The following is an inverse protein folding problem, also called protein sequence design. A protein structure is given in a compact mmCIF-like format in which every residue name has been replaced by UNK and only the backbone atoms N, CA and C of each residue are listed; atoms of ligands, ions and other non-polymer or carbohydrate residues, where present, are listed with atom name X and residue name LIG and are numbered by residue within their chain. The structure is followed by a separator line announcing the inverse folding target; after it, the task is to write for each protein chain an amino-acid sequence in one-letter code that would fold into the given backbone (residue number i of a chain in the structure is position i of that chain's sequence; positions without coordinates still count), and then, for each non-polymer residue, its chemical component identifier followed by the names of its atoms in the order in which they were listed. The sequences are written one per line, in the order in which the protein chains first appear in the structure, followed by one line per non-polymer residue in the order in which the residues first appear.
data_IF_880676490783
#
_entry.id   IF_880676490783
#
_cell.length_a   1.000
_cell.length_b   1.000
_cell.length_c   1.000
_cell.angle_alpha   90.00
_cell.angle_beta   90.00
_cell.angle_gamma   90.00
#
_symmetry.space_group_name_H-M   'P 1'
#
loop_
_entity.id
_entity.type
_entity.pdbx_description
1 polymer ?
#
# COMPACT_ATOMS: atom_id res chain seq x y z
N UNK A 1 0.00 -15.35 85.95
CA UNK A 1 -1.65 -15.20 86.20
C UNK A 1 -1.83 -14.60 85.15
N UNK A 2 -1.80 -15.28 83.74
CA UNK A 2 -1.10 -14.46 82.44
C UNK A 2 -1.77 -15.20 81.48
N UNK A 3 -2.58 -14.68 80.61
CA UNK A 3 -3.92 -15.02 80.11
C UNK A 3 -3.28 -15.73 78.64
N UNK A 4 -4.33 -17.22 78.35
CA UNK A 4 -4.69 -17.97 77.37
C UNK A 4 -4.34 -17.47 75.87
N UNK A 5 -3.47 -17.83 75.01
CA UNK A 5 -3.13 -17.87 73.59
C UNK A 5 -3.98 -18.27 72.76
N UNK A 6 -5.26 -16.73 72.10
CA UNK A 6 -5.98 -17.47 70.93
C UNK A 6 -5.62 -17.46 69.84
N UNK A 7 -4.89 -18.93 68.73
CA UNK A 7 -4.82 -18.68 67.66
C UNK A 7 -6.18 -18.39 66.56
N UNK A 8 -6.35 -17.25 66.39
CA UNK A 8 -7.27 -17.14 65.58
C UNK A 8 -7.18 -17.80 64.23
N UNK A 9 -7.01 -18.62 63.34
CA UNK A 9 -7.26 -19.00 61.91
C UNK A 9 -8.33 -18.42 61.04
N UNK A 10 -8.07 -17.67 60.20
CA UNK A 10 -8.79 -17.29 59.18
C UNK A 10 -9.16 -17.54 58.19
N UNK A 11 -10.15 -18.38 58.43
CA UNK A 11 -11.26 -18.69 57.09
C UNK A 11 -11.83 -17.45 56.64
N UNK A 12 -12.01 -17.36 55.97
CA UNK A 12 -12.73 -16.53 54.88
C UNK A 12 -12.32 -16.49 52.92
N UNK A 13 -12.88 -16.63 52.43
CA UNK A 13 -13.08 -16.42 50.93
C UNK A 13 -12.97 -14.85 50.31
N UNK A 14 -11.98 -14.75 50.04
CA UNK A 14 -11.94 -13.51 48.99
C UNK A 14 -11.30 -14.33 47.87
N UNK A 15 -12.62 -14.89 46.79
CA UNK A 15 -12.46 -14.73 45.22
C UNK A 15 -12.44 -12.90 45.06
N UNK A 16 -11.30 -12.45 45.13
CA UNK A 16 -11.33 -11.09 44.13
C UNK A 16 -11.56 -11.91 42.85
N UNK A 17 -12.93 -11.35 42.41
CA UNK A 17 -13.37 -11.44 41.09
C UNK A 17 -12.31 -10.20 40.82
N UNK A 18 -11.53 -10.73 39.01
CA UNK A 18 -10.96 -10.56 38.76
C UNK A 18 -11.98 -9.47 37.49
N UNK A 19 -12.15 -7.88 37.81
CA UNK A 19 -12.91 -7.36 37.92
C UNK A 19 -12.26 -6.94 36.06
N UNK A 20 -12.78 -7.52 34.95
CA UNK A 20 -12.24 -7.15 33.42
C UNK A 20 -11.91 -5.22 33.79
N UNK A 21 -10.59 -4.96 33.84
CA UNK A 21 -10.48 -3.63 33.84
C UNK A 21 -10.98 -3.17 32.38
N UNK A 22 -11.64 -2.26 32.49
CA UNK A 22 -13.03 -2.11 31.10
C UNK A 22 -11.39 -0.70 31.33
N UNK A 23 -10.42 -1.40 29.86
CA UNK A 23 -9.59 -0.24 29.76
C UNK A 23 -10.02 0.67 28.53
N UNK A 24 -10.74 1.94 29.12
CA UNK A 24 -10.91 2.87 28.77
C UNK A 24 -9.22 3.47 27.51
N UNK A 25 -9.56 3.14 26.65
CA UNK A 25 -8.13 3.53 25.54
C UNK A 25 -8.59 5.10 25.21
N UNK A 26 -7.78 6.31 26.34
CA UNK A 26 -7.53 7.34 24.79
C UNK A 26 -6.42 7.25 24.01
N UNK A 27 -6.71 6.39 23.21
CA UNK A 27 -5.57 5.41 22.35
C UNK A 27 -5.88 5.63 21.19
N UNK A 28 -4.25 5.48 20.08
CA UNK A 28 -4.32 5.50 18.90
C UNK A 28 -5.68 5.05 17.96
N UNK A 29 -6.66 5.73 17.18
CA UNK A 29 -7.79 4.38 16.94
C UNK A 29 -7.18 3.92 15.48
N UNK A 30 -5.72 3.76 14.85
CA UNK A 30 -5.35 2.75 13.94
C UNK A 30 -5.17 1.87 14.79
N UNK A 31 -4.74 1.85 16.01
CA UNK A 31 -3.89 0.62 16.84
C UNK A 31 -5.27 -0.48 17.35
N UNK A 32 -6.37 0.71 18.00
CA UNK A 32 -8.11 0.00 18.35
C UNK A 32 -8.32 -0.81 17.42
N UNK A 33 -8.37 0.20 15.68
CA UNK A 33 -8.86 -1.14 14.59
C UNK A 33 -7.85 -2.47 14.11
N UNK A 34 -6.80 -2.01 14.68
CA UNK A 34 -5.78 -3.26 14.28
C UNK A 34 -6.19 -4.57 15.50
N UNK A 35 -6.35 -4.16 16.79
CA UNK A 35 -7.02 -5.36 17.76
C UNK A 35 -8.59 -5.41 17.22
N UNK A 36 -9.36 -4.71 16.84
CA UNK A 36 -10.63 -4.92 16.35
C UNK A 36 -10.49 -5.98 15.01
N UNK A 37 -9.26 -6.03 14.05
CA UNK A 37 -9.23 -7.14 13.26
C UNK A 37 -9.21 -8.63 14.06
N UNK A 38 -8.73 -8.69 15.08
CA UNK A 38 -8.85 -10.42 15.85
C UNK A 38 -10.48 -10.75 16.27
N UNK A 39 -11.06 -9.63 15.80
CA UNK A 39 -12.83 -9.72 16.54
C UNK A 39 -13.00 -11.49 15.65
N UNK A 40 -14.05 -11.86 16.64
CA UNK A 40 -14.38 -13.34 15.92
C UNK A 40 -15.93 -13.14 15.03
N UNK A 41 -16.70 -11.86 15.10
CA UNK A 41 -17.77 -11.30 14.56
C UNK A 41 -16.98 -11.05 13.20
N UNK A 42 -17.42 -11.52 12.26
CA UNK A 42 -17.20 -10.86 10.53
C UNK A 42 -18.10 -9.47 9.99
N UNK A 43 -18.39 -9.18 11.14
CA UNK A 43 -19.88 -7.90 10.75
C UNK A 43 -18.33 -6.64 11.71
N UNK A 44 -18.00 -6.93 12.56
CA UNK A 44 -17.10 -6.14 13.59
C UNK A 44 -16.04 -6.34 12.78
N UNK A 45 -14.83 -7.19 12.04
CA UNK A 45 -14.30 -7.33 11.42
C UNK A 45 -14.16 -6.25 10.46
N UNK A 46 -15.07 -6.97 9.72
CA UNK A 46 -15.05 -6.08 8.02
C UNK A 46 -15.51 -4.49 8.41
N UNK A 47 -16.25 -4.02 9.50
CA UNK A 47 -15.94 -2.30 9.66
C UNK A 47 -14.78 -2.11 10.21
N UNK A 48 -13.72 -2.56 10.95
CA UNK A 48 -12.29 -2.43 11.49
C UNK A 48 -11.33 -2.30 10.07
N UNK A 49 -11.58 -3.14 9.32
CA UNK A 49 -11.21 -3.23 7.41
C UNK A 49 -11.40 -2.24 6.46
N UNK A 50 -12.70 -1.66 6.62
CA UNK A 50 -13.01 -0.66 6.07
C UNK A 50 -12.83 0.82 6.60
N UNK A 51 -13.22 0.88 8.36
CA UNK A 51 -12.38 2.11 8.92
C UNK A 51 -10.61 2.55 8.36
N UNK A 52 -9.67 0.75 8.32
CA UNK A 52 -8.83 1.22 8.26
C UNK A 52 -8.18 1.66 6.86
N UNK A 53 -9.25 1.38 6.16
CA UNK A 53 -8.92 1.76 4.31
C UNK A 53 -9.17 3.62 4.69
N UNK A 54 -10.24 4.26 5.13
CA UNK A 54 -10.50 5.07 6.00
C UNK A 54 -9.75 5.82 6.26
N UNK A 55 -8.86 5.83 7.34
CA UNK A 55 -7.97 6.09 7.96
C UNK A 55 -6.49 6.18 7.23
N UNK A 56 -6.29 5.47 6.26
CA UNK A 56 -5.30 5.21 4.91
C UNK A 56 -3.38 5.19 5.50
N UNK A 57 -3.62 4.58 6.87
CA UNK A 57 -2.50 4.46 7.49
C UNK A 57 -1.70 3.16 7.06
N UNK A 58 -0.66 3.79 6.37
CA UNK A 58 0.42 2.48 6.58
C UNK A 58 0.51 0.90 7.09
N UNK A 59 0.26 1.92 8.39
CA UNK A 59 0.57 0.71 9.84
C UNK A 59 -0.32 -0.49 9.56
N UNK A 60 -1.40 -0.41 8.88
CA UNK A 60 -2.55 -1.21 8.95
C UNK A 60 -1.87 -2.44 7.27
N UNK A 61 -1.04 -2.09 6.71
CA UNK A 61 -0.67 -2.98 5.68
C UNK A 61 -0.22 -4.19 6.28
N UNK A 62 0.56 -4.61 6.63
CA UNK A 62 0.86 -6.03 7.19
C UNK A 62 -0.16 -6.76 7.67
N UNK A 63 -0.80 -6.24 8.95
CA UNK A 63 -1.91 -6.65 9.45
C UNK A 63 -2.75 -7.04 8.86
N UNK A 64 -3.35 -6.35 7.77
CA UNK A 64 -4.45 -6.57 6.66
C UNK A 64 -3.62 -7.87 5.34
N UNK A 65 -2.35 -7.77 5.41
CA UNK A 65 -2.47 -8.85 4.95
C UNK A 65 -2.22 -10.06 5.35
N UNK A 66 -1.58 -10.23 6.80
CA UNK A 66 -2.16 -11.24 7.22
C UNK A 66 -3.42 -12.39 7.80
N UNK A 67 -4.21 -11.26 7.48
CA UNK A 67 -5.84 -11.08 7.86
C UNK A 67 -6.18 -12.33 6.28
N UNK A 68 -5.66 -11.99 5.30
CA UNK A 68 -6.44 -12.64 3.74
C UNK A 68 -5.89 -13.89 3.98
N UNK A 69 -5.39 -14.54 5.11
CA UNK A 69 -5.11 -16.01 5.10
C UNK A 69 -5.98 -16.91 5.63
N UNK A 70 -6.65 -16.65 6.67
CA UNK A 70 -7.72 -17.14 7.90
C UNK A 70 -9.24 -16.36 7.47
N UNK A 71 -9.60 -15.89 6.55
CA UNK A 71 -10.83 -15.12 6.34
C UNK A 71 -11.51 -15.72 4.88
N UNK A 72 -13.26 -15.13 4.64
CA UNK A 72 -13.86 -15.69 3.74
C UNK A 72 -13.80 -14.58 2.50
N UNK A 73 -14.27 -14.98 1.25
CA UNK A 73 -13.70 -14.36 0.19
C UNK A 73 -14.44 -12.87 0.00
N UNK A 74 -15.28 -12.89 0.94
CA UNK A 74 -15.86 -11.33 1.18
C UNK A 74 -14.99 -11.02 1.64
N UNK A 75 -14.74 -10.88 2.81
CA UNK A 75 -13.55 -10.33 3.13
C UNK A 75 -12.37 -10.10 2.78
N UNK A 76 -11.73 -11.26 2.43
CA UNK A 76 -10.43 -11.21 1.07
C UNK A 76 -10.37 -9.89 0.39
N UNK A 77 -11.90 -9.66 -0.53
CA UNK A 77 -12.02 -8.63 -1.39
C UNK A 77 -12.05 -7.43 -0.69
N UNK A 78 -12.28 -7.41 0.55
CA UNK A 78 -12.52 -6.03 1.70
C UNK A 78 -10.88 -5.61 1.87
N UNK A 79 -10.29 -6.60 2.49
CA UNK A 79 -8.71 -6.51 2.83
C UNK A 79 -8.00 -5.47 1.10
N UNK A 80 -8.41 -6.13 0.21
CA UNK A 80 -7.76 -5.67 -0.91
C UNK A 80 -8.05 -4.85 -1.35
N UNK A 81 -9.27 -4.12 -1.16
CA UNK A 81 -9.72 -2.77 -1.31
C UNK A 81 -9.23 -1.64 0.01
N UNK A 82 -8.53 -2.29 0.99
CA UNK A 82 -8.45 -1.03 1.88
C UNK A 82 -6.93 -1.20 1.74
N UNK A 83 -6.04 -2.33 1.03
CA UNK A 83 -4.81 -2.31 0.47
C UNK A 83 -4.40 -1.50 -0.46
N UNK A 84 -5.03 -1.24 -1.33
CA UNK A 84 -5.20 -0.51 -2.53
C UNK A 84 -5.33 1.00 -2.01
N UNK A 85 -6.48 1.30 -1.20
CA UNK A 85 -6.82 2.29 -1.01
C UNK A 85 -5.73 3.34 -0.11
N UNK A 86 -4.71 2.47 1.06
CA UNK A 86 -3.76 2.82 1.76
C UNK A 86 -2.62 2.98 0.48
N UNK A 87 -2.59 2.23 -0.45
CA UNK A 87 -0.96 2.33 -1.46
C UNK A 87 -1.63 3.81 -1.78
N UNK A 88 -2.81 3.53 -2.67
CA UNK A 88 -2.41 4.32 -3.38
C UNK A 88 -2.94 5.99 -2.70
N UNK A 89 -2.57 6.28 -1.52
CA UNK A 89 -2.58 7.34 -0.62
C UNK A 89 -0.88 7.94 -0.07
N UNK A 90 -0.49 6.46 0.21
CA UNK A 90 0.81 6.60 0.34
C UNK A 90 1.64 6.81 -1.18
N UNK A 91 1.34 6.56 -2.04
CA UNK A 91 1.97 6.46 -3.15
C UNK A 91 1.88 7.75 -3.72
N UNK A 92 1.32 8.82 -3.31
CA UNK A 92 0.79 10.19 -3.89
C UNK A 92 1.95 11.06 -3.57
N UNK A 93 2.43 10.93 -2.02
CA UNK A 93 3.49 11.68 -1.41
C UNK A 93 5.09 11.56 -1.82
N UNK A 94 5.02 9.93 -2.16
CA UNK A 94 6.30 9.47 -2.64
C UNK A 94 6.77 10.00 -3.85
N UNK A 95 5.53 10.12 -4.92
CA UNK A 95 5.86 10.53 -6.20
C UNK A 95 6.09 11.92 -6.49
N UNK A 96 5.43 13.01 -5.09
CA UNK A 96 6.38 14.23 -5.42
C UNK A 96 7.25 14.40 -4.48
N UNK A 97 7.90 13.67 -3.81
CA UNK A 97 9.27 13.70 -2.85
C UNK A 97 10.22 13.19 -4.08
N UNK A 98 9.95 12.22 -4.97
CA UNK A 98 10.88 11.95 -6.16
C UNK A 98 11.23 13.04 -6.98
N UNK A 99 9.73 14.43 -7.33
CA UNK A 99 9.96 14.60 -8.43
C UNK A 99 10.58 15.84 -8.05
N UNK A 100 10.79 16.44 -6.54
CA UNK A 100 11.71 17.55 -6.16
C UNK A 100 13.22 16.89 -5.75
N UNK A 101 13.13 15.57 -5.58
CA UNK A 101 15.12 15.26 -5.43
C UNK A 101 15.08 14.98 -6.72
N UNK A 102 14.56 14.36 -7.76
CA UNK A 102 15.19 14.98 -9.63
C UNK A 102 15.43 16.41 -9.85
N UNK A 103 14.91 17.79 -9.41
CA UNK A 103 15.19 19.13 -9.12
C UNK A 103 16.16 19.50 -8.54
N UNK A 104 16.58 18.67 -7.11
CA UNK A 104 17.40 18.95 -6.22
C UNK A 104 18.87 19.97 -6.61
N UNK A 105 19.36 20.42 -5.94
CA UNK A 105 20.94 21.35 -6.56
C UNK A 105 21.75 20.60 -6.06
N UNK A 106 21.63 19.63 -5.27
CA UNK A 106 22.82 18.62 -4.88
C UNK A 106 22.68 17.58 -5.90
N UNK A 107 23.46 17.42 -6.67
CA UNK A 107 23.98 16.25 -7.36
C UNK A 107 23.71 14.51 -7.07
N UNK A 108 24.22 14.58 -6.02
CA UNK A 108 23.80 13.42 -5.20
C UNK A 108 22.64 13.01 -4.78
N UNK A 109 21.63 13.83 -4.47
CA UNK A 109 20.27 13.48 -3.86
C UNK A 109 19.73 13.29 -5.58
N UNK A 110 19.47 13.79 -6.48
CA UNK A 110 19.39 13.50 -7.64
C UNK A 110 20.00 12.48 -8.36
N UNK A 111 20.86 11.85 -8.27
CA UNK A 111 21.67 10.00 -8.48
C UNK A 111 20.97 9.22 -7.47
N UNK A 112 20.41 9.97 -6.28
CA UNK A 112 19.34 8.98 -5.28
C UNK A 112 18.16 8.71 -5.65
N UNK A 113 17.65 9.79 -6.58
CA UNK A 113 15.96 9.85 -6.93
C UNK A 113 16.06 9.18 -8.29
N UNK A 114 17.48 9.27 -8.63
CA UNK A 114 17.30 7.87 -10.30
C UNK A 114 17.09 6.39 -10.02
N UNK A 115 17.89 5.79 -8.63
CA UNK A 115 18.30 5.06 -8.02
C UNK A 115 16.90 4.22 -7.87
N UNK A 116 16.19 4.91 -6.96
CA UNK A 116 15.07 5.10 -5.84
C UNK A 116 13.64 4.41 -7.34
N UNK A 117 13.79 5.39 -8.16
CA UNK A 117 13.07 5.34 -9.14
C UNK A 117 13.42 3.76 -10.37
N UNK A 118 14.32 3.50 -10.55
CA UNK A 118 14.93 2.28 -10.78
C UNK A 118 14.06 0.80 -9.75
N UNK A 119 14.27 1.05 -8.76
CA UNK A 119 14.02 -0.13 -7.48
C UNK A 119 12.49 0.16 -7.94
N UNK A 120 12.26 0.98 -7.90
CA UNK A 120 10.49 1.55 -8.08
C UNK A 120 9.70 0.34 -9.49
N UNK A 121 10.69 0.60 -10.10
CA UNK A 121 10.30 -0.05 -11.65
C UNK A 121 10.46 -1.41 -11.74
N UNK A 122 11.56 -2.04 -10.88
CA UNK A 122 11.26 -3.27 -10.53
C UNK A 122 10.25 -4.04 -9.81
N UNK A 123 10.24 -3.47 -8.55
CA UNK A 123 8.74 -3.99 -8.28
C UNK A 123 7.55 -3.94 -9.06
N UNK A 124 7.63 -3.08 -9.81
CA UNK A 124 6.13 -2.52 -10.58
C UNK A 124 6.42 -3.66 -11.86
N UNK A 125 7.59 -4.45 -12.27
CA UNK A 125 7.74 -5.02 -13.29
C UNK A 125 7.21 -6.42 -13.19
N UNK A 126 7.57 -6.58 -11.25
CA UNK A 126 7.40 -8.02 -10.99
C UNK A 126 5.54 -8.20 -10.47
N UNK A 127 5.22 -6.92 -10.18
CA UNK A 127 3.68 -7.12 -10.00
C UNK A 127 2.87 -7.10 -11.25
N UNK A 128 3.42 -6.59 -12.73
CA UNK A 128 3.34 -6.56 -14.11
C UNK A 128 3.24 -8.45 -14.38
N UNK A 129 4.53 -8.79 -14.00
CA UNK A 129 4.26 -10.18 -13.98
C UNK A 129 3.23 -11.05 -13.90
N UNK A 130 2.74 -10.59 -12.44
CA UNK A 130 1.73 -11.42 -11.27
C UNK A 130 0.20 -10.90 -12.62
N UNK A 131 0.06 -10.33 -12.87
CA UNK A 131 -0.83 -10.03 -13.46
C UNK A 131 -1.17 -10.47 -15.32
N UNK A 132 0.59 -10.91 -15.95
CA UNK A 132 0.50 -11.68 -17.01
C UNK A 132 0.00 -13.12 -16.84
N UNK A 133 0.43 -13.71 -15.61
CA UNK A 133 -0.02 -14.78 -15.26
C UNK A 133 -1.66 -15.20 -15.36
N UNK A 134 -2.75 -14.36 -14.37
CA UNK A 134 -3.65 -14.12 -14.15
C UNK A 134 -4.57 -13.72 -16.06
N UNK A 135 -3.66 -13.89 -17.28
CA UNK A 135 -4.19 -14.58 -18.41
C UNK A 135 -4.51 -15.50 -18.78
N UNK A 136 -3.80 -16.94 -17.99
CA UNK A 136 -4.07 -17.88 -17.99
C UNK A 136 -4.82 -18.64 -17.11
N UNK A 137 -5.32 -17.66 -16.36
CA UNK A 137 -6.46 -18.26 -15.36
C UNK A 137 -7.53 -19.25 -15.90
N UNK A 138 -7.90 -20.00 -15.00
CA UNK A 138 -9.08 -20.97 -15.38
C UNK A 138 -10.10 -20.33 -15.72
N UNK A 139 -10.57 -19.07 -14.96
CA UNK A 139 -11.56 -18.26 -14.96
C UNK A 139 -11.93 -17.30 -16.19
N UNK A 140 -12.52 -17.47 -17.17
CA UNK A 140 -12.89 -16.91 -18.61
C UNK A 140 -12.61 -15.23 -17.62
N UNK A 141 -13.64 -15.10 -17.04
CA UNK A 141 -13.51 -13.61 -16.36
C UNK A 141 -12.65 -12.79 -15.76
N UNK A 142 -11.70 -13.73 -15.29
CA UNK A 142 -10.99 -13.44 -14.83
C UNK A 142 -9.61 -13.23 -15.52
N UNK A 143 -9.39 -13.60 -16.63
CA UNK A 143 -8.43 -13.69 -18.21
C UNK A 143 -8.59 -12.60 -18.69
N UNK A 144 -10.34 -12.71 -18.70
CA UNK A 144 -10.47 -10.99 -19.68
C UNK A 144 -11.04 -9.92 -18.81
N UNK A 145 -10.76 -9.74 -17.51
CA UNK A 145 -10.21 -8.64 -16.75
C UNK A 145 -8.45 -8.34 -16.82
N UNK A 146 -8.01 -9.34 -16.65
CA UNK A 146 -6.74 -9.42 -16.72
C UNK A 146 -5.98 -8.59 -17.85
N UNK A 147 -6.31 -9.24 -18.92
CA UNK A 147 -6.65 -8.51 -20.69
C UNK A 147 -6.16 -7.14 -20.43
N UNK A 148 -7.87 -6.81 -20.00
CA UNK A 148 -8.24 -5.13 -19.89
C UNK A 148 -7.14 -4.27 -18.89
N UNK A 149 -6.45 -4.94 -17.77
CA UNK A 149 -6.16 -4.39 -16.79
C UNK A 149 -4.82 -3.95 -17.62
N UNK A 150 -4.12 -5.14 -18.26
CA UNK A 150 -2.84 -5.32 -18.95
C UNK A 150 -2.96 -4.49 -20.20
N UNK A 151 -3.95 -3.94 -21.00
CA UNK A 151 -3.73 -3.11 -21.91
C UNK A 151 -4.33 -1.28 -21.51
N UNK A 152 -4.58 -1.26 -20.07
CA UNK A 152 -4.77 0.13 -19.38
C UNK A 152 -3.51 0.33 -19.19
N UNK A 153 -2.61 -0.36 -18.44
CA UNK A 153 -1.24 0.04 -18.12
C UNK A 153 -0.58 -0.01 -19.23
N UNK A 154 -0.36 -1.10 -20.57
CA UNK A 154 0.15 -0.60 -21.38
C UNK A 154 -0.21 1.23 -22.46
N UNK A 155 -1.34 1.63 -22.21
CA UNK A 155 -1.77 2.85 -22.55
C UNK A 155 -1.59 4.28 -21.61
N UNK A 156 -1.20 3.61 -20.35
CA UNK A 156 -0.52 4.59 -19.45
C UNK A 156 0.99 4.84 -19.45
N UNK A 157 1.69 4.07 -20.07
CA UNK A 157 3.74 4.24 -20.20
C UNK A 157 3.28 5.30 -21.59
N UNK A 158 4.26 6.42 -21.83
CA UNK A 158 4.20 6.81 -22.71
C UNK A 158 5.46 6.11 -23.71
N UNK A 159 5.10 5.94 -24.94
CA UNK A 159 5.60 4.86 -25.73
C UNK A 159 6.98 5.28 -25.74
N UNK A 160 8.08 4.15 -25.35
CA UNK A 160 9.60 4.00 -24.99
C UNK A 160 10.41 5.34 -25.49
N UNK A 161 11.12 6.15 -24.88
CA UNK A 161 11.94 6.95 -25.15
C UNK A 161 13.16 6.64 -26.17
N UNK A 162 13.04 6.71 -27.28
CA UNK A 162 14.00 6.48 -28.36
C UNK A 162 14.89 7.34 -27.91
N UNK A 163 15.72 7.28 -26.88
CA UNK A 163 16.61 8.84 -26.62
C UNK A 163 17.44 8.15 -25.55
N UNK A 164 18.03 7.26 -25.82
CA UNK A 164 19.17 6.37 -25.24
C UNK A 164 20.13 6.24 -26.55
N UNK A 165 20.00 6.15 -27.39
CA UNK A 165 20.84 6.76 -28.75
C UNK A 165 20.65 8.04 -28.98
N UNK A 166 21.94 8.35 -28.51
CA UNK A 166 23.01 10.07 -28.87
C UNK A 166 22.82 10.24 -30.32
N UNK A 167 22.02 10.07 -31.20
CA UNK A 167 21.56 10.10 -32.33
C UNK A 167 20.69 11.85 -32.50
N UNK A 168 21.16 12.84 -33.00
CA UNK A 168 20.18 14.44 -33.21
C UNK A 168 19.51 13.35 -34.35
N UNK A 169 18.08 13.59 -34.24
CA UNK A 169 17.29 13.53 -35.31
C UNK A 169 17.94 14.45 -36.58
N UNK A 170 18.13 14.06 -37.90
CA UNK A 170 18.35 14.98 -39.12
C UNK A 170 18.03 16.09 -39.38
N UNK A 171 18.70 17.63 -38.83
CA UNK A 171 18.42 19.04 -39.08
C UNK A 171 17.52 18.62 -40.27
N UNK A 172 16.09 19.26 -39.84
CA UNK A 172 15.38 19.23 -41.67
C UNK A 172 15.80 20.82 -41.81
N UNK A 173 16.76 20.72 -42.78
CA UNK A 173 16.82 22.23 -43.34
C UNK A 173 16.43 22.17 -44.31
N UNK A 174 15.18 22.86 -43.99
CA UNK A 174 14.09 23.52 -45.15
C UNK A 174 15.34 24.60 -46.01
N UNK A 175 15.27 23.80 -47.43
CA UNK A 175 15.80 24.37 -48.20
C UNK A 175 14.95 26.19 -48.99
N UNK A 176 14.72 27.06 -48.34
CA UNK A 176 14.42 27.97 -49.01
C UNK A 176 14.58 28.05 -50.41
N UNK A 177 13.62 28.22 -50.83
CA UNK A 177 13.66 28.43 -52.21
C UNK A 177 13.93 29.66 -52.57
N UNK A 178 15.30 29.30 -53.47
CA UNK A 178 16.20 30.93 -53.80
C UNK A 178 15.50 31.56 -54.82
N UNK A 179 14.74 33.10 -53.90
CA UNK A 179 14.10 34.03 -55.37
C UNK A 179 15.81 34.91 -55.79
N UNK A 180 16.28 34.93 -56.46
CA UNK A 180 16.97 35.57 -57.44
C UNK A 180 16.23 36.27 -58.75
N UNK A 181 15.51 37.42 -58.52
CA UNK A 181 15.04 37.85 -59.43
C UNK A 181 16.39 39.18 -59.64
N UNK A 182 16.97 39.83 -60.40
CA UNK A 182 17.72 40.97 -60.30
C UNK A 182 19.23 40.59 -60.88
N UNK A 183 19.98 40.65 -62.22
CA UNK A 183 19.90 41.58 -62.92
C UNK A 183 20.24 40.93 -64.31
#
# INVERSE_FOLDING_TARGET
MDPEVTVETPDSEDVVAIQKTTRIPSGDEVETLLDELQEKDPKKRRQAIWKLAQTADSRAMESLVDLMIDTDSQERSLILEALSQISTRTLKPMNHALTLSLQDKNPQVRKNAIRDLTRIHDLMSQIYQLLCHSIEDSDREVQETAKWAINQLNTQIPPRLDMVTGENPPEVTVEEPYSDFME
#
